data_IF_792645708875
#
_entry.id   IF_792645708875
#
_cell.length_a   1.000
_cell.length_b   1.000
_cell.length_c   1.000
_cell.angle_alpha   90.00
_cell.angle_beta   90.00
_cell.angle_gamma   90.00
#
_symmetry.space_group_name_H-M   'P 1'
#
loop_
_entity.id
_entity.type
_entity.pdbx_description
1 polymer ?
#
# COMPACT_ATOMS: atom_id res chain seq x y z
N UNK A 1 -20.41 -1.67 -23.65
CA UNK A 1 -20.34 -2.46 -22.44
C UNK A 1 -18.75 -1.52 -21.49
N UNK A 2 -19.04 -0.72 -20.20
CA UNK A 2 -18.06 -0.27 -19.81
C UNK A 2 -17.13 -1.27 -19.39
N UNK A 3 -16.01 -0.99 -19.58
CA UNK A 3 -14.59 -2.14 -19.84
C UNK A 3 -14.51 -1.57 -18.24
N UNK A 4 -14.80 -3.20 -17.57
CA UNK A 4 -14.15 -3.33 -16.14
C UNK A 4 -12.78 -2.66 -15.92
N UNK A 5 -12.99 -1.72 -14.60
CA UNK A 5 -12.14 -1.04 -13.85
C UNK A 5 -10.56 -2.14 -13.30
N UNK A 6 -11.52 -3.60 -13.49
CA UNK A 6 -10.63 -4.79 -12.72
C UNK A 6 -9.51 -5.17 -13.48
N UNK A 7 -8.56 -5.74 -13.26
CA UNK A 7 -7.52 -5.97 -13.45
C UNK A 7 -7.90 -7.26 -13.99
N UNK A 8 -6.88 -8.52 -14.90
CA UNK A 8 -7.08 -9.67 -14.85
C UNK A 8 -7.00 -10.71 -13.49
N UNK A 9 -7.10 -11.85 -13.67
CA UNK A 9 -6.41 -12.61 -13.00
C UNK A 9 -4.77 -12.56 -12.85
N UNK A 10 -3.88 -12.59 -11.49
CA UNK A 10 -2.74 -12.25 -11.45
C UNK A 10 -1.67 -13.40 -11.90
N UNK A 11 -0.35 -13.26 -11.92
CA UNK A 11 0.13 -14.23 -12.06
C UNK A 11 0.78 -14.71 -10.97
N UNK A 12 1.72 -15.84 -10.97
CA UNK A 12 1.72 -16.88 -9.63
C UNK A 12 2.95 -16.00 -8.94
N UNK A 13 3.88 -15.04 -9.72
CA UNK A 13 4.62 -13.95 -9.23
C UNK A 13 4.07 -12.62 -8.48
N UNK A 14 2.52 -12.13 -9.17
CA UNK A 14 2.04 -11.32 -8.99
C UNK A 14 1.32 -11.33 -7.85
N UNK A 15 0.76 -12.65 -7.67
CA UNK A 15 0.34 -13.44 -6.68
C UNK A 15 1.48 -13.61 -5.17
N UNK A 16 2.52 -13.51 -5.07
CA UNK A 16 3.34 -13.64 -4.39
C UNK A 16 3.78 -12.54 -4.17
N UNK A 17 4.08 -11.64 -5.17
CA UNK A 17 4.25 -10.51 -4.55
C UNK A 17 3.05 -9.55 -3.67
N UNK A 18 1.55 -9.85 -4.12
CA UNK A 18 0.74 -9.58 -3.14
C UNK A 18 1.06 -9.92 -1.80
N UNK A 19 0.93 -11.33 -1.30
CA UNK A 19 1.24 -11.83 -0.49
C UNK A 19 2.09 -11.67 0.48
N UNK A 20 3.59 -11.12 -0.12
CA UNK A 20 4.41 -10.75 0.94
C UNK A 20 4.38 -9.18 1.35
N UNK A 21 3.57 -8.63 0.44
CA UNK A 21 3.02 -7.07 1.04
C UNK A 21 1.95 -7.44 2.29
N UNK A 22 1.37 -8.24 2.49
CA UNK A 22 0.71 -8.43 3.47
C UNK A 22 1.66 -8.90 4.62
N UNK A 23 2.44 -9.48 4.48
CA UNK A 23 4.15 -10.25 5.81
C UNK A 23 4.52 -8.81 6.00
N UNK A 24 5.02 -7.99 4.69
CA UNK A 24 5.28 -6.99 5.09
C UNK A 24 4.60 -5.58 6.17
N UNK A 25 3.22 -5.84 5.48
CA UNK A 25 2.58 -5.01 6.26
C UNK A 25 2.37 -3.46 5.44
N UNK A 26 1.93 -2.58 6.79
CA UNK A 26 1.69 -1.37 6.26
C UNK A 26 3.42 -0.65 5.66
N UNK A 27 3.14 -0.27 4.30
CA UNK A 27 4.05 0.57 3.63
C UNK A 27 4.61 1.73 4.31
N UNK A 28 3.02 2.83 4.70
CA UNK A 28 3.34 4.26 5.43
C UNK A 28 3.68 4.11 7.20
N UNK A 29 3.11 2.78 7.89
CA UNK A 29 3.55 2.41 8.91
C UNK A 29 4.91 2.10 8.94
N UNK A 30 5.33 1.75 7.99
CA UNK A 30 7.13 1.04 7.73
C UNK A 30 7.83 2.43 7.95
N UNK A 31 7.40 2.92 6.87
CA UNK A 31 8.37 4.60 6.65
C UNK A 31 8.44 5.10 8.03
N UNK A 32 7.31 5.08 8.40
CA UNK A 32 7.00 6.01 10.13
C UNK A 32 7.89 5.29 10.67
N UNK A 33 8.24 3.72 10.71
CA UNK A 33 9.25 3.40 11.66
C UNK A 33 8.57 2.50 12.87
N UNK A 34 7.31 2.40 12.80
CA UNK A 34 6.19 1.91 13.28
C UNK A 34 5.91 0.55 13.48
N UNK A 35 7.16 -0.14 12.81
CA UNK A 35 7.06 -1.60 12.75
C UNK A 35 5.54 -2.13 12.01
N UNK A 36 5.60 -4.01 12.28
CA UNK A 36 4.54 -4.28 12.01
C UNK A 36 2.93 -3.98 11.66
N UNK A 37 2.40 -3.04 10.81
CA UNK A 37 1.22 -2.72 11.41
C UNK A 37 0.11 -3.53 9.87
N UNK A 38 -0.83 -4.57 10.23
CA UNK A 38 -1.77 -5.29 9.46
C UNK A 38 -2.06 -4.40 8.11
N UNK A 39 -2.15 -4.94 7.12
CA UNK A 39 -2.52 -4.15 5.52
C UNK A 39 -3.52 -4.90 4.69
N UNK A 40 -4.16 -3.83 3.86
CA UNK A 40 -5.10 -4.58 2.89
C UNK A 40 -4.26 -4.18 1.38
N UNK A 41 -3.81 -4.67 0.49
CA UNK A 41 -3.66 -4.82 -0.88
C UNK A 41 -4.48 -3.73 -1.77
N UNK A 42 -3.64 -2.73 -1.34
CA UNK A 42 -4.01 -2.05 -2.50
C UNK A 42 -3.04 -1.49 -3.86
N UNK A 43 -4.19 -1.22 -4.90
CA UNK A 43 -3.78 -1.21 -6.42
C UNK A 43 -4.23 0.36 -6.79
N UNK A 44 -2.79 0.74 -6.92
CA UNK A 44 -2.86 1.99 -7.44
C UNK A 44 -3.42 2.39 -8.94
N UNK A 45 -3.84 3.80 -9.65
CA UNK A 45 -4.27 3.91 -10.50
C UNK A 45 -3.62 5.27 -11.30
N UNK A 46 -4.38 4.65 -12.64
CA UNK A 46 -3.83 5.94 -13.53
C UNK A 46 -3.73 7.18 -13.42
N UNK A 47 -2.92 7.98 -12.87
CA UNK A 47 -3.00 9.64 -12.30
C UNK A 47 -3.49 9.69 -10.68
N UNK A 48 -3.67 8.28 -10.19
CA UNK A 48 -3.74 8.52 -8.47
C UNK A 48 -5.17 8.64 -7.86
N UNK A 49 -6.15 8.95 -9.25
CA UNK A 49 -7.24 9.28 -8.72
C UNK A 49 -8.55 8.35 -8.31
N UNK A 50 -9.14 8.26 -7.47
CA UNK A 50 -10.47 7.54 -6.68
C UNK A 50 -10.79 7.27 -8.16
N UNK A 51 -11.83 6.00 -8.77
CA UNK A 51 -12.43 5.88 -9.99
C UNK A 51 -11.58 5.51 -11.12
N UNK A 52 -10.13 6.10 -11.15
CA UNK A 52 -9.47 5.07 -12.58
C UNK A 52 -8.64 4.11 -12.67
N UNK A 53 -9.05 3.69 -14.01
CA UNK A 53 -8.06 2.76 -14.31
C UNK A 53 -6.94 1.87 -13.13
N UNK A 54 -7.19 0.95 -12.95
CA UNK A 54 -5.70 0.80 -12.28
C UNK A 54 -4.17 0.22 -13.12
N UNK A 55 -3.27 0.45 -12.28
CA UNK A 55 -2.01 0.14 -13.13
C UNK A 55 -1.60 -1.20 -13.41
N UNK A 56 -2.16 -1.94 -12.52
CA UNK A 56 -1.49 -3.56 -13.02
C UNK A 56 -1.36 -3.78 -11.41
N UNK A 57 -1.35 -5.89 -11.45
CA UNK A 57 -0.80 -6.42 -9.92
C UNK A 57 0.61 -5.73 -9.49
N UNK A 58 1.62 -5.29 -10.48
CA UNK A 58 2.81 -4.81 -10.14
C UNK A 58 3.00 -3.50 -9.42
N UNK A 59 1.95 -2.41 -9.56
CA UNK A 59 1.84 -1.40 -9.18
C UNK A 59 0.69 -1.89 -7.75
N UNK A 60 1.07 -2.27 -6.86
CA UNK A 60 0.52 -2.62 -5.36
C UNK A 60 1.46 -2.23 -4.36
N UNK A 61 0.61 -1.49 -3.27
CA UNK A 61 0.89 -1.52 -2.17
C UNK A 61 0.30 -1.72 -0.86
N UNK A 62 0.84 -2.04 0.54
CA UNK A 62 0.30 -2.51 2.02
C UNK A 62 -0.19 -1.19 2.28
N UNK A 63 -1.84 -0.93 2.48
CA UNK A 63 -2.39 -0.01 3.46
C UNK A 63 -2.98 -0.64 4.50
N UNK A 64 -2.32 -0.01 5.98
CA UNK A 64 -3.42 -0.40 7.20
C UNK A 64 -4.81 0.14 6.88
N UNK A 65 -5.69 -0.18 7.73
CA UNK A 65 -7.43 0.81 7.64
C UNK A 65 -7.27 2.07 7.38
N UNK A 66 -6.85 2.60 8.55
CA UNK A 66 -6.59 4.15 8.50
C UNK A 66 -6.01 4.52 7.15
N UNK A 67 -4.80 4.18 7.01
CA UNK A 67 -4.23 5.02 5.63
C UNK A 67 -4.75 4.56 4.64
N UNK A 68 -5.69 3.36 4.74
CA UNK A 68 -6.44 3.30 3.24
C UNK A 68 -7.62 3.40 2.91
N UNK A 69 -8.66 3.12 3.89
CA UNK A 69 -9.73 3.61 4.02
C UNK A 69 -10.51 4.36 4.95
N UNK A 70 -9.60 5.06 6.12
CA UNK A 70 -10.05 6.12 6.73
C UNK A 70 -10.43 5.27 8.04
N UNK A 71 -10.85 4.31 8.48
CA UNK A 71 -10.88 3.37 9.10
C UNK A 71 -10.46 3.65 10.45
N UNK A 72 -10.74 3.81 12.12
CA UNK A 72 -9.74 4.45 12.70
C UNK A 72 -9.63 2.65 13.53
N UNK A 73 -8.41 2.56 14.39
CA UNK A 73 -8.11 1.49 14.98
C UNK A 73 -8.53 1.43 16.46
N UNK A 74 -9.24 0.25 16.93
CA UNK A 74 -9.84 -0.21 18.24
C UNK A 74 -10.42 0.87 18.82
N UNK A 75 -11.44 1.64 18.81
CA UNK A 75 -12.11 2.88 18.92
C UNK A 75 -11.86 4.06 19.78
N UNK A 76 -10.24 4.03 18.86
CA UNK A 76 -9.70 5.85 18.38
C UNK A 76 -10.92 6.48 17.61
N UNK A 77 -10.95 7.76 17.36
CA UNK A 77 -11.34 8.64 16.58
C UNK A 77 -10.95 8.71 15.25
N UNK A 78 -10.91 9.13 14.56
CA UNK A 78 -10.57 9.75 12.89
C UNK A 78 -9.35 10.85 13.26
N UNK A 79 -9.79 11.96 14.33
CA UNK A 79 -9.18 12.80 14.68
C UNK A 79 -7.66 12.32 15.11
N UNK A 80 -7.24 11.57 16.18
CA UNK A 80 -6.43 10.44 16.90
C UNK A 80 -5.79 10.00 16.01
N UNK A 81 -6.50 9.32 14.66
CA UNK A 81 -6.07 8.75 14.16
C UNK A 81 -5.03 9.66 12.61
N UNK A 82 -5.71 10.83 12.83
CA UNK A 82 -5.20 11.88 12.03
C UNK A 82 -3.71 12.28 12.42
N UNK A 83 -3.80 12.87 13.99
CA UNK A 83 -2.37 12.93 14.76
C UNK A 83 -1.78 12.45 14.51
N UNK A 84 -1.88 11.07 15.08
CA UNK A 84 -0.81 9.96 14.96
C UNK A 84 0.02 8.96 13.59
N UNK A 85 -1.08 9.37 12.55
CA UNK A 85 -0.86 8.70 11.54
C UNK A 85 -0.39 9.55 10.48
N UNK A 86 -0.96 10.40 10.14
CA UNK A 86 -0.79 12.01 9.41
C UNK A 86 -2.43 11.35 8.87
N UNK A 87 -2.59 11.71 7.47
CA UNK A 87 -4.17 11.89 6.61
C UNK A 87 -4.09 10.56 6.57
N UNK A 88 -5.24 10.15 6.02
CA UNK A 88 -5.75 9.25 5.28
C UNK A 88 -5.83 9.33 3.80
N UNK A 89 -5.44 7.95 3.29
CA UNK A 89 -5.70 8.27 1.27
C UNK A 89 -7.02 8.58 0.93
N UNK A 90 -8.41 8.30 1.84
CA UNK A 90 -10.21 8.17 1.70
C UNK A 90 -10.31 9.26 1.76
N UNK A 91 -9.80 9.91 3.02
CA UNK A 91 -10.43 11.18 3.91
C UNK A 91 -9.65 12.36 3.28
N UNK A 92 -8.44 12.61 2.97
CA UNK A 92 -7.91 13.62 2.84
C UNK A 92 -6.68 13.45 1.43
N UNK A 93 -7.01 13.09 0.65
CA UNK A 93 -6.19 12.36 -0.63
C UNK A 93 -5.07 13.17 -0.85
N UNK A 94 -5.71 14.89 -1.09
CA UNK A 94 -4.84 16.24 -1.40
C UNK A 94 -3.74 15.96 -0.33
N UNK A 95 -4.09 16.15 1.01
CA UNK A 95 -3.18 16.23 1.89
C UNK A 95 -1.78 15.00 1.80
N UNK A 96 -2.56 13.35 2.01
CA UNK A 96 -2.52 12.62 1.81
C UNK A 96 -0.91 12.37 1.13
N UNK A 97 -1.01 12.87 -0.30
CA UNK A 97 -0.27 13.19 -1.54
C UNK A 97 0.94 14.19 -1.24
N UNK A 98 0.47 15.20 -0.51
CA UNK A 98 1.99 16.07 -0.21
C UNK A 98 2.75 15.76 1.31
N UNK A 99 2.12 15.05 2.12
CA UNK A 99 2.55 14.88 3.58
C UNK A 99 2.94 13.56 3.99
N UNK A 100 2.53 12.56 3.39
CA UNK A 100 2.98 11.04 3.07
C UNK A 100 3.59 10.71 1.98
N UNK A 101 2.84 11.13 0.69
CA UNK A 101 3.73 11.10 -0.71
C UNK A 101 2.78 10.47 -1.89
N UNK A 102 3.18 10.59 -3.02
CA UNK A 102 2.15 10.51 -4.18
C UNK A 102 2.45 8.65 -4.04
N UNK A 103 1.62 8.50 -5.38
CA UNK A 103 1.24 6.70 -5.35
C UNK A 103 2.49 6.30 -6.33
N UNK A 104 3.89 6.99 -7.16
CA UNK A 104 4.83 6.59 -7.42
C UNK A 104 6.13 6.40 -6.14
N UNK A 105 5.84 7.20 -5.43
CA UNK A 105 6.82 7.06 -4.07
C UNK A 105 6.51 6.31 -3.10
N UNK A 106 4.95 6.16 -2.87
CA UNK A 106 4.59 4.97 -2.24
C UNK A 106 5.34 3.43 -2.92
N UNK A 107 4.88 3.37 -4.44
CA UNK A 107 5.41 2.29 -5.01
C UNK A 107 6.77 2.35 -4.38
N UNK A 108 8.04 3.08 -5.12
CA UNK A 108 9.03 3.02 -4.57
C UNK A 108 9.28 2.52 -3.28
N UNK A 109 9.00 2.68 -2.24
CA UNK A 109 8.88 2.36 -0.94
C UNK A 109 8.88 1.02 -0.82
N UNK A 110 7.55 0.67 -1.49
CA UNK A 110 7.07 -0.90 -1.57
C UNK A 110 7.65 -1.33 -2.12
N UNK A 111 8.43 -1.57 -3.08
CA UNK A 111 9.38 -2.22 -3.62
C UNK A 111 10.82 -2.27 -3.03
N UNK A 112 11.13 -1.26 -2.71
CA UNK A 112 12.52 -1.38 -1.62
C UNK A 112 12.30 -2.87 -0.20
N UNK A 113 10.87 -2.32 0.54
CA UNK A 113 10.25 -2.66 0.91
C UNK A 113 10.52 -4.55 1.06
N UNK A 114 9.88 -5.08 -0.22
CA UNK A 114 9.96 -6.41 -1.11
C UNK A 114 10.91 -6.65 -1.61
N UNK A 115 12.37 -5.87 -1.87
CA UNK A 115 13.44 -6.04 -2.11
C UNK A 115 14.40 -6.76 -0.67
N UNK A 116 14.12 -5.72 0.10
CA UNK A 116 14.58 -6.30 1.61
C UNK A 116 13.60 -7.65 2.09
N UNK A 117 12.94 -7.53 1.89
CA UNK A 117 11.70 -8.90 2.78
C UNK A 117 12.59 -9.90 1.62
N UNK A 118 12.60 -9.98 0.72
CA UNK A 118 13.00 -10.99 -0.58
C UNK A 118 14.52 -11.60 0.25
N UNK A 119 14.89 -10.91 0.26
CA UNK A 119 16.78 -10.49 0.55
C UNK A 119 16.65 -11.83 2.26
N UNK A 120 15.45 -11.69 2.61
CA UNK A 120 15.83 -12.16 4.24
C UNK A 120 15.43 -13.42 4.06
N UNK A 121 13.91 -13.55 3.51
CA UNK A 121 13.56 -15.21 3.08
C UNK A 121 14.07 -15.77 1.73
N UNK A 122 14.81 -15.05 0.93
CA UNK A 122 15.71 -15.46 0.11
C UNK A 122 16.73 -15.76 -0.04
N UNK A 123 17.83 -15.38 1.55
CA UNK A 123 19.04 -15.18 1.48
C UNK A 123 20.17 -16.23 0.31
N UNK A 124 19.85 -17.11 -0.01
CA UNK A 124 20.65 -17.60 -1.22
C UNK A 124 19.48 -18.06 -2.30
N UNK A 125 20.14 -17.23 -3.74
CA UNK A 125 20.10 -18.05 -4.97
C UNK A 125 20.94 -17.96 -5.85
N UNK A 126 22.27 -18.01 -5.76
CA UNK A 126 23.81 -18.35 -5.89
C UNK A 126 23.15 -18.71 -7.36
N UNK A 127 23.60 -17.79 -8.32
CA UNK A 127 23.50 -17.96 -9.69
C UNK A 127 24.41 -19.69 -10.04
#
# INVERSE_FOLDING_TARGET
>A
MKRGRSTSKPTVEQQQRMDAIKDIGCVVAYALGMGYMPCEVHHLTVGGKHGQKRRGHDFTIGLNPWSHRGEPFGGMDAETCEALFGPSYAKQPRRFRQEIGNDDYLLDLQNTALDQYWGRVRPWRAA
#
